data_IF_266924230900
#
_entry.id   IF_266924230900
#
_cell.length_a   1.000
_cell.length_b   1.000
_cell.length_c   1.000
_cell.angle_alpha   90.00
_cell.angle_beta   90.00
_cell.angle_gamma   90.00
#
_symmetry.space_group_name_H-M   'P 1'
#
loop_
_entity.id
_entity.type
_entity.pdbx_description
1 polymer ?
#
# COMPACT_ATOMS: atom_id res chain seq x y z
N UNK A 1 -0.65 -16.54 -1.32
CA UNK A 1 1.11 -16.68 -0.51
C UNK A 1 0.18 -16.98 0.72
N UNK A 2 1.31 -17.57 1.29
CA UNK A 2 0.99 -18.52 2.94
C UNK A 2 1.31 -17.60 3.76
N UNK A 3 0.49 -17.69 5.25
CA UNK A 3 0.32 -16.53 5.93
C UNK A 3 1.85 -16.58 7.03
N UNK A 4 2.82 -16.32 7.72
CA UNK A 4 3.63 -16.58 8.46
C UNK A 4 3.61 -16.12 10.15
N UNK A 5 3.58 -16.46 10.98
CA UNK A 5 3.58 -16.23 12.51
C UNK A 5 4.62 -16.26 13.00
N UNK A 6 5.42 -15.79 13.01
CA UNK A 6 7.13 -16.32 13.81
C UNK A 6 7.01 -15.94 15.40
N UNK A 7 5.98 -14.65 15.93
CA UNK A 7 5.86 -14.67 17.21
C UNK A 7 4.15 -14.40 17.19
N UNK A 8 3.32 -14.50 18.21
CA UNK A 8 2.27 -14.07 18.69
C UNK A 8 1.47 -13.08 17.96
N UNK A 9 2.31 -12.05 17.84
CA UNK A 9 1.81 -10.70 17.11
C UNK A 9 2.40 -10.19 15.83
N UNK A 10 2.96 -11.31 15.41
CA UNK A 10 3.52 -11.38 14.04
C UNK A 10 2.88 -11.72 13.17
N UNK A 11 2.42 -11.30 11.92
CA UNK A 11 1.75 -11.71 10.72
C UNK A 11 2.42 -10.94 9.68
N UNK A 12 3.16 -12.19 8.76
CA UNK A 12 4.01 -12.05 7.27
C UNK A 12 3.75 -12.68 6.51
N UNK A 13 3.88 -12.44 5.02
CA UNK A 13 3.74 -13.32 3.88
C UNK A 13 4.87 -12.76 3.46
N UNK A 14 5.41 -14.08 2.25
CA UNK A 14 6.56 -13.55 1.70
C UNK A 14 6.36 -12.73 0.08
N UNK A 15 6.84 -12.02 -0.04
CA UNK A 15 6.62 -10.86 -1.08
C UNK A 15 7.28 -11.64 -2.52
N UNK A 16 7.68 -12.58 -2.37
CA UNK A 16 8.06 -13.10 -3.67
C UNK A 16 6.97 -14.12 -3.94
N UNK A 17 6.25 -14.55 -3.12
CA UNK A 17 5.38 -15.93 -3.30
C UNK A 17 4.02 -14.70 -3.74
N UNK A 18 3.69 -13.47 -3.33
CA UNK A 18 3.03 -12.51 -3.83
C UNK A 18 3.19 -12.31 -5.22
N UNK A 19 4.31 -12.01 -5.79
CA UNK A 19 4.48 -11.51 -6.87
C UNK A 19 4.85 -13.07 -7.62
N UNK A 20 4.96 -14.20 -7.35
CA UNK A 20 4.85 -15.50 -8.19
C UNK A 20 3.11 -15.77 -8.68
N UNK A 21 2.78 -15.39 -7.64
CA UNK A 21 1.24 -16.21 -7.49
C UNK A 21 0.70 -15.18 -8.88
N UNK A 22 0.56 -13.71 -8.47
CA UNK A 22 0.16 -12.65 -9.11
C UNK A 22 0.25 -12.48 -10.76
N UNK A 23 1.68 -13.26 -10.65
CA UNK A 23 2.50 -13.29 -12.26
C UNK A 23 2.04 -14.78 -12.92
N UNK A 24 1.68 -15.78 -12.14
CA UNK A 24 1.04 -16.49 -12.47
C UNK A 24 -0.25 -16.61 -12.87
N UNK A 25 -0.98 -15.96 -12.29
CA UNK A 25 -2.81 -15.82 -12.60
C UNK A 25 -2.45 -15.02 -13.67
N UNK A 26 -1.35 -13.72 -13.86
CA UNK A 26 -1.43 -12.70 -15.05
C UNK A 26 -1.15 -13.79 -16.65
N UNK A 27 -0.32 -14.49 -16.60
CA UNK A 27 -0.01 -15.33 -17.35
C UNK A 27 -1.29 -16.08 -18.21
N UNK A 28 -1.44 -17.02 -17.15
CA UNK A 28 -2.45 -17.47 -17.13
C UNK A 28 -3.90 -17.19 -18.23
N UNK A 29 -4.09 -15.69 -17.65
CA UNK A 29 -5.38 -15.19 -18.34
C UNK A 29 -4.59 -14.84 -19.63
N UNK A 30 -3.65 -14.17 -20.01
CA UNK A 30 -2.89 -14.05 -21.10
C UNK A 30 -2.66 -14.97 -22.02
N UNK A 31 -2.52 -16.41 -21.52
CA UNK A 31 -2.47 -17.46 -22.56
C UNK A 31 -3.95 -18.13 -22.72
N UNK A 32 -4.56 -17.61 -22.42
CA UNK A 32 -5.86 -18.35 -22.45
C UNK A 32 -6.99 -16.97 -23.16
N UNK A 33 -6.25 -15.84 -23.23
CA UNK A 33 -6.75 -15.17 -24.38
C UNK A 33 -6.82 -15.49 -25.68
N UNK A 34 -8.39 -15.19 -26.59
CA UNK A 34 -7.93 -15.47 -27.84
C UNK A 34 -7.39 -14.69 -28.86
N UNK A 35 -6.94 -13.10 -28.48
CA UNK A 35 -6.16 -12.25 -29.37
C UNK A 35 -5.39 -11.44 -27.68
N UNK A 36 -4.24 -11.61 -27.72
CA UNK A 36 -3.45 -10.85 -26.49
C UNK A 36 -3.55 -9.58 -26.94
N UNK A 37 -3.52 -9.12 -28.36
CA UNK A 37 -3.81 -7.94 -28.43
C UNK A 37 -4.99 -7.02 -28.12
N UNK A 38 -6.02 -7.99 -28.03
CA UNK A 38 -7.16 -7.08 -27.78
C UNK A 38 -7.16 -6.71 -26.35
N UNK A 39 -6.14 -7.27 -25.45
CA UNK A 39 -6.01 -6.93 -23.77
C UNK A 39 -5.23 -5.16 -23.77
N UNK A 40 -6.91 -4.50 -23.37
CA UNK A 40 -6.76 -3.02 -23.28
C UNK A 40 -5.59 -2.83 -22.31
N UNK A 41 -5.12 -3.53 -20.91
CA UNK A 41 -4.69 -2.72 -19.61
C UNK A 41 -5.05 -3.85 -18.41
N UNK A 42 -3.72 -3.66 -17.18
CA UNK A 42 -4.09 -4.72 -16.39
C UNK A 42 -4.06 -3.16 -14.86
N UNK A 43 -5.41 -3.57 -14.51
CA UNK A 43 -5.69 -3.08 -13.24
C UNK A 43 -5.24 -3.82 -11.68
N UNK A 44 -4.66 -3.00 -10.95
CA UNK A 44 -4.00 -3.52 -9.54
C UNK A 44 -4.75 -3.20 -8.21
N UNK A 45 -5.43 -4.17 -7.74
CA UNK A 45 -6.24 -4.22 -6.27
C UNK A 45 -5.92 -4.65 -5.72
N UNK A 46 -5.38 -4.31 -4.23
CA UNK A 46 -4.58 -5.00 -3.14
C UNK A 46 -5.02 -4.89 -2.10
N UNK A 47 -4.48 -5.61 -0.97
CA UNK A 47 -4.61 -5.68 0.30
C UNK A 47 -3.90 -4.47 0.80
N UNK A 48 -4.45 -3.56 1.61
CA UNK A 48 -3.72 -2.36 2.40
C UNK A 48 -2.89 -2.13 3.05
N UNK A 49 -2.11 -1.28 3.54
CA UNK A 49 -1.48 -1.51 4.70
C UNK A 49 0.05 -2.37 4.72
N UNK A 50 -0.08 -3.27 4.17
CA UNK A 50 0.93 -4.26 4.02
C UNK A 50 2.33 -3.87 3.48
N UNK A 51 3.06 -3.88 3.79
CA UNK A 51 4.59 -3.30 3.76
C UNK A 51 5.35 -3.99 3.40
N UNK A 52 6.31 -3.90 2.22
CA UNK A 52 7.27 -4.55 1.49
C UNK A 52 8.72 -3.78 1.68
N UNK A 53 9.43 -4.26 2.21
CA UNK A 53 11.05 -3.68 1.82
C UNK A 53 11.55 -4.05 0.94
N UNK A 54 12.47 -3.46 0.00
CA UNK A 54 13.18 -4.16 -1.21
C UNK A 54 14.37 -3.70 -1.66
N UNK A 55 15.32 -4.25 -1.84
CA UNK A 55 16.11 -3.19 -2.91
C UNK A 55 15.92 -2.85 -4.10
N UNK A 56 16.63 -1.62 -4.05
CA UNK A 56 16.03 -0.51 -5.28
C UNK A 56 16.91 -0.77 -6.86
N UNK A 57 18.17 -1.83 -6.46
CA UNK A 57 18.67 -1.92 -8.16
C UNK A 57 18.48 -3.39 -8.26
N UNK A 58 18.34 -4.38 -7.22
CA UNK A 58 17.37 -5.49 -7.80
C UNK A 58 16.23 -5.99 -7.76
N UNK A 59 15.53 -5.30 -6.91
CA UNK A 59 13.92 -5.62 -6.56
C UNK A 59 13.61 -6.97 -5.78
N UNK A 60 14.64 -7.40 -5.05
CA UNK A 60 14.91 -8.49 -3.99
C UNK A 60 14.44 -7.87 -2.84
N UNK A 61 13.26 -8.42 -2.42
CA UNK A 61 12.93 -8.21 -0.95
C UNK A 61 13.69 -8.49 0.05
N UNK A 62 14.22 -7.37 0.87
CA UNK A 62 15.03 -7.58 2.02
C UNK A 62 14.64 -8.03 3.38
N UNK A 63 13.29 -8.08 3.54
CA UNK A 63 12.79 -9.20 4.61
C UNK A 63 10.96 -9.48 4.17
N UNK A 64 10.32 -9.70 5.08
CA UNK A 64 8.81 -10.34 4.60
C UNK A 64 7.69 -9.10 4.93
N UNK A 65 7.28 -9.46 3.85
CA UNK A 65 6.01 -8.54 3.97
C UNK A 65 5.25 -8.37 5.43
N UNK A 66 5.59 -7.09 6.02
CA UNK A 66 4.79 -7.22 7.18
C UNK A 66 3.04 -6.69 6.87
N UNK A 67 2.22 -8.03 7.35
CA UNK A 67 0.79 -7.93 6.72
C UNK A 67 0.41 -6.87 7.71
N UNK A 68 -1.05 -6.29 7.02
CA UNK A 68 -2.16 -5.01 7.57
C UNK A 68 -2.93 -5.92 9.05
N UNK A 69 -2.50 -6.89 9.42
CA UNK A 69 -2.79 -7.99 10.51
C UNK A 69 -2.01 -7.77 11.57
N UNK A 70 -1.25 -7.27 11.66
CA UNK A 70 0.68 -7.49 12.31
C UNK A 70 0.20 -6.68 13.81
N UNK A 71 0.67 -6.65 14.82
CA UNK A 71 0.28 -6.31 15.62
C UNK A 71 1.62 -5.70 16.26
N UNK A 72 2.98 -6.19 15.81
CA UNK A 72 4.13 -6.20 16.46
C UNK A 72 4.47 -4.42 16.74
N UNK A 73 4.12 -3.45 16.29
CA UNK A 73 4.18 -2.03 16.53
C UNK A 73 2.85 -1.70 17.51
N UNK A 74 2.08 -2.00 17.83
CA UNK A 74 0.94 -1.58 18.73
C UNK A 74 1.27 -1.26 19.97
N UNK A 75 2.16 -1.57 20.87
CA UNK A 75 3.00 -0.72 21.88
C UNK A 75 3.55 0.32 21.91
N UNK A 76 4.11 0.59 20.91
CA UNK A 76 4.80 1.63 20.12
C UNK A 76 3.83 2.70 19.27
N UNK A 77 2.89 2.06 18.73
CA UNK A 77 1.63 3.09 18.53
C UNK A 77 0.78 3.58 19.57
N UNK A 78 -0.01 2.75 20.43
CA UNK A 78 -0.45 3.29 21.45
C UNK A 78 0.11 4.47 22.21
N UNK A 79 1.69 4.47 22.38
CA UNK A 79 2.17 5.02 23.42
C UNK A 79 2.67 6.18 22.54
N UNK A 80 2.86 6.45 21.15
CA UNK A 80 3.08 7.57 20.35
C UNK A 80 1.36 8.34 20.29
N UNK A 81 0.52 7.60 20.11
CA UNK A 81 -0.89 8.35 20.39
C UNK A 81 -1.43 9.19 21.92
N UNK A 82 -0.85 8.91 22.62
CA UNK A 82 -0.39 9.29 24.26
C UNK A 82 0.03 11.19 23.56
N UNK A 83 0.71 11.15 22.68
CA UNK A 83 1.72 12.53 22.80
C UNK A 83 1.13 13.45 21.41
N UNK A 84 1.24 12.31 20.39
CA UNK A 84 0.82 12.57 19.06
C UNK A 84 -0.77 12.40 18.19
N UNK A 85 -1.53 11.64 19.61
CA UNK A 85 -2.57 11.59 18.58
C UNK A 85 -3.73 12.56 17.84
N UNK A 86 -3.51 13.53 18.08
CA UNK A 86 -4.74 14.41 17.61
C UNK A 86 -3.79 14.99 16.16
N UNK A 87 -2.77 15.49 16.60
CA UNK A 87 -1.83 15.94 15.76
C UNK A 87 -2.16 14.60 14.44
N UNK A 88 -1.69 13.39 14.30
CA UNK A 88 -1.58 12.35 13.10
C UNK A 88 -3.21 12.56 12.96
N UNK A 89 -4.51 12.30 13.38
CA UNK A 89 -5.99 12.52 13.27
C UNK A 89 -6.00 13.56 12.49
N UNK A 90 -5.35 14.88 12.51
CA UNK A 90 -5.65 16.24 12.08
C UNK A 90 -5.18 15.68 10.18
N UNK A 91 -3.62 15.79 10.51
CA UNK A 91 -3.22 15.73 9.33
C UNK A 91 -3.46 13.88 8.06
N UNK A 92 -3.55 13.07 8.95
CA UNK A 92 -3.72 11.90 7.64
C UNK A 92 -5.13 11.51 7.98
N UNK A 93 -6.19 11.81 9.08
CA UNK A 93 -7.97 10.99 9.09
C UNK A 93 -7.69 9.78 10.09
N UNK A 94 -6.45 8.97 10.10
CA UNK A 94 -5.91 8.17 10.88
C UNK A 94 -6.43 8.07 12.84
N UNK A 95 -6.65 7.33 13.56
CA UNK A 95 -5.94 7.07 14.54
C UNK A 95 -4.88 6.12 14.90
N UNK A 96 -4.13 6.59 15.23
CA UNK A 96 -2.99 6.06 15.87
C UNK A 96 -3.06 4.41 16.29
N UNK A 97 -2.38 3.35 15.36
CA UNK A 97 -2.76 1.79 15.35
C UNK A 97 -1.88 1.66 14.63
N UNK A 98 -1.26 0.71 14.73
CA UNK A 98 -0.46 -0.85 14.37
C UNK A 98 -0.91 -1.40 13.19
N UNK A 99 -2.23 -0.80 12.42
CA UNK A 99 -3.18 -1.16 11.34
C UNK A 99 -2.19 -0.73 10.31
N UNK A 100 -1.50 0.74 10.60
CA UNK A 100 -1.17 1.39 8.86
C UNK A 100 0.41 1.21 9.12
N UNK A 101 0.99 1.33 7.79
CA UNK A 101 1.89 1.16 7.27
C UNK A 101 3.33 2.01 7.99
N UNK A 102 2.83 3.16 8.21
CA UNK A 102 4.26 3.74 9.05
C UNK A 102 4.88 3.49 10.17
N UNK A 103 4.40 2.83 11.18
CA UNK A 103 4.84 1.89 12.53
C UNK A 103 5.78 0.55 12.15
N UNK A 104 4.91 0.55 10.63
CA UNK A 104 5.53 -1.11 10.12
C UNK A 104 7.18 -0.78 9.77
N UNK A 105 6.81 0.24 8.78
CA UNK A 105 8.19 1.10 8.37
C UNK A 105 9.32 1.22 9.11
N UNK A 106 8.63 2.07 10.29
CA UNK A 106 9.94 2.06 11.08
C UNK A 106 10.07 1.08 12.02
N UNK A 107 9.31 -0.48 12.18
CA UNK A 107 9.55 -0.96 12.90
C UNK A 107 11.00 -1.82 12.05
N UNK A 108 10.66 -2.02 10.41
CA UNK A 108 11.79 -2.44 9.84
C UNK A 108 13.37 -1.58 9.38
N UNK A 109 13.19 -0.70 9.80
CA UNK A 109 14.52 0.58 9.92
C UNK A 109 14.50 0.06 11.04
N UNK A 110 14.57 0.48 11.86
CA UNK A 110 15.13 -0.02 13.60
C UNK A 110 15.69 -1.30 13.49
N UNK A 111 15.47 -2.68 13.42
CA UNK A 111 14.98 -3.72 13.63
C UNK A 111 15.99 -4.86 12.83
N UNK A 112 15.71 -4.49 11.23
CA UNK A 112 16.28 -5.16 10.13
C UNK A 112 18.21 -4.27 9.99
N UNK A 113 18.78 -4.84 10.14
CA UNK A 113 20.40 -4.38 9.86
C UNK A 113 20.37 -3.78 8.44
N UNK A 114 20.23 -4.87 7.58
CA UNK A 114 20.61 -4.70 6.08
C UNK A 114 19.56 -3.55 5.84
N UNK A 115 18.50 -3.42 6.25
CA UNK A 115 17.58 -2.32 5.73
C UNK A 115 18.16 -0.58 5.98
N UNK A 116 18.70 -0.71 7.21
CA UNK A 116 19.05 0.25 7.79
C UNK A 116 20.78 0.38 6.98
N UNK A 117 21.32 -0.58 6.76
CA UNK A 117 22.76 -0.48 5.80
C UNK A 117 21.95 0.20 4.37
N UNK A 118 21.52 -0.51 3.88
CA UNK A 118 21.06 -0.11 2.65
C UNK A 118 20.40 1.51 2.21
N UNK A 119 19.97 1.30 2.99
CA UNK A 119 19.33 2.99 3.06
C UNK A 119 20.34 4.19 3.91
N UNK A 120 21.61 4.24 4.31
CA UNK A 120 22.53 5.19 3.76
C UNK A 120 23.31 4.88 2.42
N UNK A 121 22.98 4.25 1.79
CA UNK A 121 23.32 3.95 0.37
C UNK A 121 22.05 4.54 -1.13
N UNK A 122 20.69 4.67 -0.20
CA UNK A 122 19.87 5.32 -1.15
C UNK A 122 19.60 4.17 -1.89
N UNK A 123 19.37 3.10 -1.25
CA UNK A 123 18.95 1.33 -1.70
C UNK A 123 17.89 0.58 -1.21
N UNK A 124 16.85 1.32 -0.71
CA UNK A 124 15.75 0.83 -0.21
C UNK A 124 14.45 1.28 -0.23
N UNK A 125 13.80 0.51 -1.06
CA UNK A 125 12.45 1.64 -1.46
C UNK A 125 11.27 0.17 -0.15
N UNK A 126 10.76 1.18 0.10
CA UNK A 126 9.34 0.81 1.01
C UNK A 126 8.06 0.91 0.27
N UNK A 127 7.35 0.33 -0.17
CA UNK A 127 6.11 0.16 -0.58
C UNK A 127 4.72 -0.44 0.04
N UNK A 128 3.51 -0.12 -0.22
CA UNK A 128 2.56 -1.29 0.04
C UNK A 128 2.55 -2.12 -1.28
N UNK A 129 1.65 -3.62 -1.23
CA UNK A 129 1.98 -4.69 -2.33
C UNK A 129 1.83 -3.87 -3.47
N UNK A 130 0.67 -2.77 -3.93
CA UNK A 130 0.60 -2.35 -5.60
C UNK A 130 2.16 -1.94 -6.07
N UNK A 131 2.78 -0.62 -5.07
CA UNK A 131 3.95 -0.42 -5.38
C UNK A 131 5.29 -1.80 -5.91
N UNK A 132 4.88 -2.56 -4.86
CA UNK A 132 5.98 -3.57 -5.48
C UNK A 132 5.66 -4.70 -6.63
N UNK A 133 4.41 -4.92 -7.32
CA UNK A 133 3.94 -5.28 -8.12
C UNK A 133 4.30 -4.55 -9.20
N UNK A 134 3.46 -3.24 -9.41
CA UNK A 134 4.41 -2.27 -10.15
C UNK A 134 5.82 -2.04 -10.89
N UNK A 135 6.68 -2.24 -9.50
CA UNK A 135 7.83 -2.07 -9.93
C UNK A 135 8.45 -3.48 -10.39
N UNK A 136 7.76 -5.21 -9.71
CA UNK A 136 8.47 -5.98 -10.42
C UNK A 136 7.80 -6.08 -11.83
N UNK A 137 6.18 -6.06 -12.59
CA UNK A 137 5.43 -5.69 -13.38
C UNK A 137 6.47 -5.19 -14.84
N UNK A 138 7.08 -3.92 -14.14
CA UNK A 138 7.75 -2.74 -15.04
C UNK A 138 9.53 -3.05 -15.45
N UNK A 139 9.74 -4.19 -14.47
CA UNK A 139 10.98 -4.50 -14.17
C UNK A 139 12.15 -3.28 -13.50
N UNK A 140 11.64 -2.66 -12.90
CA UNK A 140 11.65 -1.55 -11.79
C UNK A 140 12.27 -0.35 -12.46
N UNK A 141 11.24 -0.17 -13.72
CA UNK A 141 10.95 1.26 -14.25
C UNK A 141 10.18 2.31 -13.84
N UNK A 142 8.95 1.88 -12.70
CA UNK A 142 8.19 2.36 -12.12
C UNK A 142 7.83 1.94 -10.72
N UNK A 143 8.26 3.48 -9.72
CA UNK A 143 8.21 3.17 -8.78
C UNK A 143 6.91 4.14 -8.36
N UNK A 144 5.34 3.34 -7.86
CA UNK A 144 4.83 4.00 -7.84
C UNK A 144 3.54 3.52 -7.02
N UNK A 145 2.43 4.32 -6.17
CA UNK A 145 1.60 4.09 -5.46
C UNK A 145 0.40 5.13 -5.54
N UNK A 146 -1.04 4.52 -5.50
CA UNK A 146 -1.88 5.60 -5.69
C UNK A 146 -2.67 6.13 -4.27
N UNK A 147 -3.34 7.28 -4.92
CA UNK A 147 -4.09 8.25 -3.58
C UNK A 147 -4.63 6.89 -2.25
N UNK A 148 -5.31 6.00 -2.92
CA UNK A 148 -5.65 5.18 -2.10
C UNK A 148 -5.29 4.74 -1.15
N UNK A 149 -4.06 3.70 -1.25
CA UNK A 149 -3.01 2.85 -0.85
C UNK A 149 -2.17 4.28 -0.25
N UNK A 150 -1.59 5.12 -0.97
CA UNK A 150 -1.02 6.12 0.00
C UNK A 150 -1.91 6.78 1.22
N UNK A 151 -2.74 7.18 1.27
CA UNK A 151 -3.80 7.58 2.21
C UNK A 151 -3.95 6.59 3.44
N UNK A 152 -3.32 5.55 2.96
CA UNK A 152 -3.81 4.52 4.50
C UNK A 152 -2.39 4.00 5.70
N UNK A 153 -0.83 4.39 5.02
CA UNK A 153 0.34 4.93 5.07
C UNK A 153 0.88 5.38 6.38
N UNK A 154 0.00 6.29 6.64
CA UNK A 154 -0.35 7.20 8.02
C UNK A 154 0.93 8.12 7.45
N UNK A 155 1.50 8.23 6.30
CA UNK A 155 2.51 9.27 5.97
C UNK A 155 1.77 10.73 5.29
N UNK A 156 0.27 10.12 4.87
CA UNK A 156 0.44 11.17 3.58
C UNK A 156 -0.85 12.06 4.41
N UNK A 157 -0.80 13.70 4.44
CA UNK A 157 -1.62 14.66 4.55
C UNK A 157 -2.95 14.98 3.53
N UNK A 158 -3.77 14.06 4.27
CA UNK A 158 -5.09 14.48 3.35
C UNK A 158 -5.78 15.74 2.91
N UNK A 159 -5.10 17.16 3.06
CA UNK A 159 -4.95 18.26 2.51
C UNK A 159 -4.25 18.76 1.01
N UNK A 160 -2.96 17.88 0.99
CA UNK A 160 -2.27 18.02 0.17
C UNK A 160 -2.16 16.98 -0.78
N UNK A 161 -2.56 15.49 -0.56
CA UNK A 161 -3.13 14.22 -0.86
C UNK A 161 -0.55 13.61 -0.89
N UNK A 162 -0.16 14.20 -0.68
CA UNK A 162 1.15 14.22 -0.54
C UNK A 162 2.29 13.96 1.09
N UNK A 163 2.88 12.98 0.91
CA UNK A 163 3.72 12.56 1.82
C UNK A 163 4.30 13.97 2.57
N UNK A 164 3.80 14.15 4.29
CA UNK A 164 4.29 15.11 4.87
C UNK A 164 5.21 14.57 5.55
N UNK A 165 6.03 15.87 5.45
CA UNK A 165 7.41 15.62 5.93
C UNK A 165 7.41 15.58 7.72
N UNK A 166 6.57 16.02 8.35
CA UNK A 166 6.99 16.36 9.71
C UNK A 166 6.06 14.59 10.08
N UNK A 167 5.49 14.01 9.38
CA UNK A 167 5.13 12.58 9.62
C UNK A 167 6.38 11.89 9.01
N UNK A 168 6.85 12.27 7.97
CA UNK A 168 7.95 11.52 7.89
C UNK A 168 9.01 11.40 8.87
N UNK A 169 9.59 12.66 9.19
CA UNK A 169 10.33 12.96 9.99
C UNK A 169 9.76 12.29 11.90
N UNK A 170 8.44 11.80 12.26
CA UNK A 170 8.31 11.23 13.33
C UNK A 170 8.25 9.84 13.41
N UNK A 171 8.47 9.47 12.23
CA UNK A 171 8.43 8.01 11.70
C UNK A 171 9.80 7.73 11.05
N UNK A 172 10.83 8.73 11.04
CA UNK A 172 12.12 8.18 10.49
C UNK A 172 12.26 7.78 9.54
N UNK A 173 11.28 8.01 8.51
CA UNK A 173 11.45 7.41 7.38
C UNK A 173 11.76 8.77 6.39
N UNK A 174 12.48 8.01 4.99
CA UNK A 174 13.24 9.01 4.26
C UNK A 174 12.61 9.51 2.96
N UNK A 175 11.93 10.23 2.57
CA UNK A 175 11.19 10.29 1.13
C UNK A 175 11.35 9.57 -0.53
N UNK A 176 12.60 9.90 -0.11
CA UNK A 176 13.60 8.97 -1.22
C UNK A 176 13.42 7.57 -1.53
N UNK A 177 12.84 6.90 -0.58
CA UNK A 177 12.36 5.20 -0.18
C UNK A 177 11.21 5.00 -0.29
N UNK A 178 10.13 6.12 -0.70
CA UNK A 178 8.47 5.79 -0.73
C UNK A 178 8.65 6.33 -2.27
N UNK A 179 7.38 5.30 -2.76
CA UNK A 179 6.68 5.78 -4.32
C UNK A 179 5.98 7.00 -4.39
N UNK A 180 6.67 7.15 -5.72
CA UNK A 180 5.92 8.63 -6.20
C UNK A 180 4.23 8.13 -6.08
N UNK A 181 3.06 9.27 -5.35
CA UNK A 181 1.68 9.18 -5.58
C UNK A 181 0.93 10.27 -6.54
N UNK A 182 0.55 8.64 -7.40
CA UNK A 182 -0.49 9.09 -8.92
C UNK A 182 -1.62 8.96 -8.11
N UNK A 183 -2.70 9.49 -9.47
CA UNK A 183 -4.31 8.74 -9.64
C UNK A 183 -4.42 7.64 -9.51
N UNK A 184 -5.92 7.03 -9.41
CA UNK A 184 -5.93 5.63 -9.64
C UNK A 184 -6.28 5.41 -10.36
N UNK A 185 -6.16 6.27 -11.81
CA UNK A 185 -6.35 5.90 -13.12
C UNK A 185 -5.46 6.11 -14.41
N UNK A 186 -4.35 6.66 -13.87
CA UNK A 186 -3.04 7.04 -14.25
C UNK A 186 -2.23 5.62 -14.84
N UNK A 187 -2.42 5.81 -16.17
CA UNK A 187 -1.07 4.92 -16.72
C UNK A 187 0.07 5.01 -16.29
N UNK A 188 1.00 4.20 -15.62
CA UNK A 188 1.85 4.00 -14.61
C UNK A 188 2.83 3.29 -14.91
N UNK A 189 2.87 2.76 -16.24
CA UNK A 189 4.00 1.30 -16.86
C UNK A 189 3.23 0.41 -17.73
N UNK A 190 4.33 -0.01 -18.07
CA UNK A 190 3.64 -1.57 -19.32
C UNK A 190 4.53 -2.72 -18.44
N UNK A 191 3.48 -4.01 -18.67
CA UNK A 191 3.89 -5.19 -18.77
C UNK A 191 3.95 -5.61 -19.80
N UNK A 192 5.24 -6.53 -20.18
CA UNK A 192 5.20 -7.03 -21.60
C UNK A 192 5.54 -8.10 -21.66
N UNK A 193 4.68 -9.10 -22.36
CA UNK A 193 4.85 -10.79 -22.31
C UNK A 193 4.61 -10.98 -23.90
N UNK A 194 5.45 -11.75 -24.47
CA UNK A 194 5.71 -12.53 -25.66
C UNK A 194 5.90 -11.00 -26.50
N UNK A 195 6.32 -10.30 -26.36
CA UNK A 195 6.57 -8.65 -27.29
C UNK A 195 5.39 -7.96 -27.53
N UNK A 196 4.30 -8.25 -27.12
CA UNK A 196 3.08 -7.28 -26.79
C UNK A 196 3.29 -6.60 -25.40
N UNK A 197 2.70 -5.27 -25.27
CA UNK A 197 3.35 -4.39 -24.21
C UNK A 197 2.05 -3.92 -23.89
N UNK A 198 1.78 -4.82 -22.70
CA UNK A 198 0.23 -4.19 -21.82
C UNK A 198 0.01 -2.93 -20.85
N UNK A 199 -0.09 -2.21 -20.93
CA UNK A 199 -0.36 -0.91 -19.79
C UNK A 199 -1.25 -1.44 -18.57
N UNK A 200 -0.17 -0.53 -17.55
CA UNK A 200 -0.94 -0.69 -16.09
C UNK A 200 -1.51 0.85 -16.05
N UNK A 201 -2.98 0.54 -16.17
CA UNK A 201 -4.04 1.86 -16.47
C UNK A 201 -4.75 1.27 -15.19
N UNK A 202 -4.76 0.92 -13.65
CA UNK A 202 -5.31 1.18 -12.85
C UNK A 202 -4.52 0.48 -11.56
N UNK A 203 -4.91 1.59 -10.55
CA UNK A 203 -4.06 1.01 -9.36
C UNK A 203 -5.72 1.45 -7.82
N UNK A 204 -5.73 0.31 -7.05
CA UNK A 204 -6.64 1.00 -5.76
C UNK A 204 -6.46 -0.18 -4.71
N UNK A 205 -6.60 0.68 -3.63
CA UNK A 205 -6.54 -0.35 -2.49
C UNK A 205 -8.26 -0.99 -2.73
N UNK A 206 -8.03 -2.20 -2.06
CA UNK A 206 -9.29 -2.90 -2.19
C UNK A 206 -10.99 -2.53 -1.80
N UNK A 207 -10.61 -2.20 -0.73
CA UNK A 207 -11.75 -1.17 -0.21
C UNK A 207 -12.41 -0.01 -0.94
N UNK A 208 -11.44 0.28 -1.57
CA UNK A 208 -12.00 1.74 -2.80
C UNK A 208 -12.44 0.91 -4.40
N UNK A 209 -11.75 -0.06 -4.26
CA UNK A 209 -12.00 -0.83 -5.94
C UNK A 209 -13.60 -1.56 -5.36
N UNK A 210 -13.50 -1.68 -4.21
CA UNK A 210 -15.16 -2.54 -4.27
C UNK A 210 -16.10 -1.27 -4.07
N UNK A 211 -15.63 -0.22 -3.56
CA UNK A 211 -16.74 0.90 -3.40
C UNK A 211 -17.11 1.42 -5.35
N UNK A 212 -16.28 1.13 -5.82
CA UNK A 212 -16.32 1.62 -7.27
C UNK A 212 -17.03 0.23 -7.86
N UNK A 213 -16.78 -0.71 -7.78
CA UNK A 213 -17.32 -2.11 -8.15
C UNK A 213 -19.22 -2.15 -7.89
N UNK A 214 -18.88 -1.45 -6.46
CA UNK A 214 -20.45 -1.57 -5.95
C UNK A 214 -21.31 -0.12 -6.55
N UNK A 215 -20.57 0.47 -7.65
CA UNK A 215 -21.17 1.54 -7.96
C UNK A 215 -21.52 3.03 -6.95
N UNK A 216 -21.06 3.16 -6.11
CA UNK A 216 -21.03 3.82 -4.50
C UNK A 216 -20.01 4.91 -5.02
N UNK A 217 -21.12 6.04 -6.45
CA UNK A 217 -19.89 7.26 -7.03
C UNK A 217 -21.25 8.49 -6.12
N UNK A 218 -21.81 8.25 -5.40
CA UNK A 218 -22.71 9.32 -4.58
C UNK A 218 -22.53 9.74 -3.36
N UNK A 219 -22.39 10.86 -3.00
CA UNK A 219 -22.25 11.23 -1.63
C UNK A 219 -23.07 10.70 -0.67
N UNK A 220 -23.03 9.76 0.43
CA UNK A 220 -23.65 8.75 1.48
C UNK A 220 -23.63 7.46 0.98
N UNK A 221 -23.59 6.96 -0.27
CA UNK A 221 -23.55 6.12 -0.81
C UNK A 221 -22.50 5.01 0.33
N UNK A 222 -22.77 3.33 0.54
CA UNK A 222 -22.25 3.14 1.73
C UNK A 222 -22.05 1.78 0.73
N UNK A 223 -21.06 1.30 0.57
CA UNK A 223 -20.32 -0.51 0.76
C UNK A 223 -20.43 -0.91 2.35
N UNK A 224 -20.69 -2.69 2.39
CA UNK A 224 -19.37 -2.86 3.37
C UNK A 224 -19.13 -4.34 2.61
N UNK A 225 -18.38 -4.64 3.04
CA UNK A 225 -17.44 -6.11 3.26
C UNK A 225 -17.45 -6.76 3.95
N UNK A 226 -17.92 -7.85 4.02
CA UNK A 226 -18.02 -8.59 4.97
C UNK A 226 -16.94 -10.08 4.74
N UNK A 227 -15.74 -10.15 5.54
CA UNK A 227 -14.49 -11.17 4.94
C UNK A 227 -13.86 -11.82 6.54
N UNK A 228 -12.85 -11.50 6.90
CA UNK A 228 -12.24 -11.80 8.07
C UNK A 228 -11.98 -10.56 8.94
N UNK A 229 -12.58 -9.26 8.13
CA UNK A 229 -12.44 -8.21 8.72
C UNK A 229 -14.19 -7.55 8.51
N UNK A 230 -14.55 -6.68 8.82
CA UNK A 230 -15.89 -5.71 8.58
C UNK A 230 -15.09 -4.56 8.30
N UNK A 231 -15.78 -3.80 7.03
CA UNK A 231 -15.20 -2.95 6.10
C UNK A 231 -16.24 -2.21 5.91
N UNK A 232 -16.87 -0.94 6.39
CA UNK A 232 -17.74 -0.02 6.23
C UNK A 232 -17.26 1.26 5.22
N UNK A 233 -17.19 1.50 3.99
CA UNK A 233 -16.91 2.31 3.56
C UNK A 233 -18.15 3.37 2.90
N UNK A 234 -17.95 5.12 2.96
CA UNK A 234 -19.09 5.93 3.08
C UNK A 234 -18.13 6.37 1.56
N UNK A 235 -19.04 7.18 0.96
CA UNK A 235 -18.65 8.25 -0.12
C UNK A 235 -18.93 9.42 0.58
N UNK A 236 -17.66 10.28 1.22
CA UNK A 236 -18.34 11.72 1.32
C UNK A 236 -18.04 12.99 0.46
N UNK A 237 -18.04 12.65 -1.03
CA UNK A 237 -17.76 13.83 -1.28
C UNK A 237 -16.34 14.15 -1.46
N UNK A 238 -15.81 14.92 -2.09
CA UNK A 238 -14.52 15.43 -2.41
C UNK A 238 -13.75 16.39 -1.12
N UNK A 239 -13.96 16.57 0.20
CA UNK A 239 -13.81 17.49 1.07
C UNK A 239 -13.78 16.59 2.24
N UNK A 240 -12.75 16.29 2.23
CA UNK A 240 -12.00 15.77 3.86
C UNK A 240 -13.05 16.12 5.05
N UNK A 241 -14.11 14.73 5.56
CA UNK A 241 -14.17 15.43 6.97
C UNK A 241 -13.22 14.49 8.06
N UNK A 242 -13.27 15.28 8.78
CA UNK A 242 -12.90 14.78 10.19
C UNK A 242 -13.75 14.11 11.33
N UNK A 243 -14.35 12.95 11.40
CA UNK A 243 -15.26 12.57 12.49
C UNK A 243 -15.04 13.20 13.59
N UNK A 244 -16.10 13.65 14.34
CA UNK A 244 -16.00 13.54 15.83
C UNK A 244 -16.08 12.13 16.60
N UNK A 245 -16.49 11.06 16.06
CA UNK A 245 -16.09 9.57 16.49
C UNK A 245 -14.49 9.14 15.96
N UNK A 246 -14.91 7.76 16.11
CA UNK A 246 -13.64 6.56 15.81
C UNK A 246 -13.77 6.26 14.37
N UNK A 247 -14.42 7.16 13.66
CA UNK A 247 -14.61 6.43 12.01
C UNK A 247 -13.13 7.41 11.56
N UNK A 248 -12.37 6.84 10.26
CA UNK A 248 -11.60 7.33 10.36
C UNK A 248 -12.01 7.80 8.58
N UNK A 249 -10.83 8.95 8.14
CA UNK A 249 -11.16 9.60 6.88
C UNK A 249 -10.00 9.52 6.09
N UNK A 250 -10.48 8.78 4.82
CA UNK A 250 -9.05 7.94 3.85
C UNK A 250 -9.37 8.22 2.16
#
# INVERSE_FOLDING_TARGET
SAVYRPEISFVEENANEIYAETLSSLVEILENADDICSVAGIGITNQRETVIAWDKETGKPLYNAIVWQCRRTAEYMRNLGETHGEFLRKKTGLLPDAYFSASKIKWLIDNVPIIRERLKEDKVCFGTVDSFLVYKLTGGKAFVTDVTNASRTMLVNLKTLDYDDELLSLFSVPRSSLPEIVACDETVGEFNYNGVSIPICGIAGDQQSALIGQRCFNVGDIKATYGTGLFALCNIGEKPKISGGKLLTT
#
